data_IF_646623768030
#
_entry.id   IF_646623768030
#
_cell.length_a   1.000
_cell.length_b   1.000
_cell.length_c   1.000
_cell.angle_alpha   90.00
_cell.angle_beta   90.00
_cell.angle_gamma   90.00
#
_symmetry.space_group_name_H-M   'P 1'
#
loop_
_entity.id
_entity.type
_entity.pdbx_description
1 polymer ?
#
# COMPACT_ATOMS: atom_id res chain seq x y z
N UNK A 1 -8.27 -15.50 -15.48
CA UNK A 1 -7.89 -13.87 -15.59
C UNK A 1 -7.03 -13.47 -14.37
N UNK A 2 -5.90 -12.46 -14.57
CA UNK A 2 -5.16 -12.11 -13.04
C UNK A 2 -5.65 -11.20 -12.50
N UNK A 3 -5.69 -11.39 -11.03
CA UNK A 3 -6.22 -10.96 -10.28
C UNK A 3 -5.57 -9.18 -9.66
N UNK A 4 -4.84 -8.75 -10.44
CA UNK A 4 -3.72 -7.61 -11.07
C UNK A 4 -3.94 -7.46 -11.87
N UNK A 5 -4.57 -6.37 -12.88
CA UNK A 5 -4.85 -6.13 -13.94
C UNK A 5 -3.69 -4.40 -14.54
N UNK A 6 -3.35 -4.38 -15.82
CA UNK A 6 -2.80 -3.25 -16.47
C UNK A 6 -3.03 -2.69 -17.31
N UNK A 7 -3.68 -1.64 -17.81
CA UNK A 7 -4.47 -0.71 -18.70
C UNK A 7 -3.68 0.63 -19.02
N UNK A 8 -3.35 0.64 -20.15
CA UNK A 8 -2.58 2.00 -20.44
C UNK A 8 -4.14 3.20 -21.03
N UNK A 9 -4.04 4.54 -20.30
CA UNK A 9 -4.89 5.46 -20.79
C UNK A 9 -4.11 6.90 -20.97
N UNK A 10 -4.22 7.31 -22.16
CA UNK A 10 -3.21 8.39 -22.18
C UNK A 10 -1.43 7.94 -21.92
N UNK A 11 -1.02 9.17 -21.05
CA UNK A 11 0.12 9.19 -20.62
C UNK A 11 0.34 8.42 -19.07
N UNK A 12 -1.00 7.47 -18.88
CA UNK A 12 -1.03 6.77 -17.54
C UNK A 12 -0.82 5.20 -17.59
N UNK A 13 -0.53 4.29 -16.89
CA UNK A 13 -0.25 3.13 -16.90
C UNK A 13 -1.52 2.90 -15.67
N UNK A 14 -2.62 2.34 -15.69
CA UNK A 14 -3.20 1.85 -14.52
C UNK A 14 -3.23 0.01 -14.26
N UNK A 15 -3.02 0.28 -12.58
CA UNK A 15 -2.69 -0.98 -12.43
C UNK A 15 -3.83 -1.16 -11.23
N UNK A 16 -4.89 -2.21 -11.80
CA UNK A 16 -6.48 -2.43 -10.79
C UNK A 16 -6.09 -3.41 -10.18
N UNK A 17 -6.41 -3.73 -8.66
CA UNK A 17 -6.20 -5.03 -7.90
C UNK A 17 -7.93 -5.20 -8.00
N UNK A 18 -7.82 -6.45 -8.91
CA UNK A 18 -9.30 -7.03 -9.22
C UNK A 18 -9.62 -8.27 -8.73
N UNK A 19 -9.69 -8.30 -7.44
CA UNK A 19 -10.21 -9.25 -6.69
C UNK A 19 -11.50 -8.84 -5.31
N UNK A 20 -12.79 -8.10 -6.49
CA UNK A 20 -13.76 -7.31 -5.12
C UNK A 20 -14.33 -8.43 -4.73
N UNK A 21 -14.59 -9.51 -4.79
CA UNK A 21 -15.35 -10.56 -4.03
C UNK A 21 -14.53 -10.37 -2.43
N UNK A 22 -13.17 -10.70 -2.38
CA UNK A 22 -12.33 -10.61 -1.21
C UNK A 22 -11.73 -8.98 -1.08
N UNK A 23 -12.68 -7.90 -1.32
CA UNK A 23 -12.14 -6.59 -0.97
C UNK A 23 -10.70 -6.19 -1.25
N UNK A 24 -10.30 -7.24 -3.05
CA UNK A 24 -8.96 -7.17 -3.24
C UNK A 24 -7.71 -7.30 -1.86
N UNK A 25 -8.16 -8.35 -1.15
CA UNK A 25 -7.08 -8.61 -0.47
C UNK A 25 -5.98 -9.22 -1.31
N UNK A 26 -4.82 -8.96 -0.96
CA UNK A 26 -3.87 -9.46 -1.98
C UNK A 26 -2.69 -11.03 -1.30
N UNK A 27 -3.00 -11.68 -2.59
CA UNK A 27 -1.77 -12.76 -2.26
C UNK A 27 -0.37 -12.35 -2.61
N UNK A 28 0.06 -13.39 -2.57
CA UNK A 28 1.52 -13.36 -2.79
C UNK A 28 1.71 -13.41 -4.17
N UNK A 29 0.71 -14.23 -5.18
CA UNK A 29 0.96 -13.60 -6.65
C UNK A 29 0.64 -12.57 -7.34
N UNK A 30 -0.77 -11.96 -6.20
CA UNK A 30 -0.57 -10.58 -6.95
C UNK A 30 0.60 -9.28 -6.25
N UNK A 31 1.16 -9.80 -5.21
CA UNK A 31 2.25 -8.74 -4.88
C UNK A 31 3.23 -9.33 -6.03
N UNK A 32 3.31 -10.27 -6.59
CA UNK A 32 4.31 -10.58 -7.59
C UNK A 32 4.20 -9.92 -9.08
N UNK A 33 2.88 -9.89 -8.77
CA UNK A 33 2.29 -9.15 -10.36
C UNK A 33 2.55 -7.73 -10.27
N UNK A 34 2.34 -6.94 -9.27
CA UNK A 34 2.09 -5.99 -8.98
C UNK A 34 3.89 -5.50 -9.41
N UNK A 35 5.14 -5.63 -8.69
CA UNK A 35 6.08 -5.94 -9.39
C UNK A 35 6.24 -6.09 -10.37
N UNK A 36 5.90 -6.50 -11.55
CA UNK A 36 5.69 -6.97 -13.00
C UNK A 36 5.13 -5.37 -13.26
N UNK A 37 4.33 -5.10 -12.78
CA UNK A 37 3.84 -4.22 -13.59
C UNK A 37 4.53 -2.73 -13.20
N UNK A 38 4.93 -2.69 -12.38
CA UNK A 38 6.36 -1.65 -12.03
C UNK A 38 7.30 -1.74 -12.63
N UNK A 39 7.61 -2.76 -13.12
CA UNK A 39 9.00 -3.00 -13.99
C UNK A 39 8.13 -2.79 -15.63
N UNK A 40 7.48 -3.12 -15.80
CA UNK A 40 6.62 -2.79 -16.89
C UNK A 40 6.57 -1.23 -17.34
N UNK A 41 6.01 -0.85 -16.66
CA UNK A 41 5.80 0.61 -15.78
C UNK A 41 6.85 1.77 -16.33
N UNK A 42 8.34 1.17 -15.93
CA UNK A 42 9.49 1.46 -16.00
C UNK A 42 10.30 1.70 -17.41
N UNK A 43 10.04 0.52 -17.98
CA UNK A 43 10.49 -0.20 -19.15
C UNK A 43 10.09 0.37 -20.36
N UNK A 44 8.36 0.91 -20.01
CA UNK A 44 7.63 2.07 -21.13
C UNK A 44 8.06 3.68 -21.21
N UNK A 45 8.89 4.03 -21.95
CA UNK A 45 9.25 5.57 -22.21
C UNK A 45 7.27 6.25 -22.64
N UNK A 46 6.77 5.86 -23.05
CA UNK A 46 5.26 6.45 -23.35
C UNK A 46 4.44 6.75 -21.98
N UNK A 47 4.91 6.18 -21.10
CA UNK A 47 4.13 5.84 -19.66
C UNK A 47 5.24 7.10 -19.09
N UNK A 48 4.23 7.78 -18.26
CA UNK A 48 4.84 8.95 -17.16
C UNK A 48 4.22 9.17 -15.88
N UNK A 49 3.09 8.59 -16.21
CA UNK A 49 2.56 7.84 -14.31
C UNK A 49 2.19 6.99 -14.34
N UNK A 50 2.00 6.33 -13.57
CA UNK A 50 1.35 5.13 -12.82
C UNK A 50 0.40 5.31 -12.09
N UNK A 51 -0.74 4.99 -11.65
CA UNK A 51 -2.43 4.79 -11.09
C UNK A 51 -2.00 3.53 -10.35
N UNK A 52 -2.71 3.50 -8.98
CA UNK A 52 -3.09 2.24 -8.57
C UNK A 52 -4.29 2.43 -8.06
N UNK A 53 -5.15 1.24 -8.23
CA UNK A 53 -6.63 1.15 -7.68
C UNK A 53 -6.92 0.19 -7.33
N UNK A 54 -8.54 -0.31 -6.45
CA UNK A 54 -9.25 -1.19 -6.61
C UNK A 54 -10.51 -1.19 -7.49
N UNK A 55 -10.73 -2.89 -7.65
CA UNK A 55 -12.14 -3.00 -8.80
C UNK A 55 -12.92 -2.76 -7.58
N UNK A 56 -14.53 -2.68 -8.24
CA UNK A 56 -15.54 -2.90 -7.12
C UNK A 56 -16.25 -1.61 -6.10
N UNK A 57 -14.92 -0.77 -5.85
CA UNK A 57 -15.60 0.10 -5.77
C UNK A 57 -15.99 0.42 -3.74
N UNK A 58 -15.31 -0.87 -3.29
CA UNK A 58 -15.80 -1.08 -1.85
C UNK A 58 -14.49 -1.08 -1.14
N UNK A 59 -13.11 -1.47 -1.74
CA UNK A 59 -12.18 -1.14 -1.02
C UNK A 59 -10.67 -1.52 -2.18
N UNK A 60 -9.86 -0.22 -1.80
CA UNK A 60 -8.42 0.06 -2.65
C UNK A 60 -7.83 -1.27 -2.40
N UNK A 61 -7.44 -1.99 -1.06
CA UNK A 61 -6.74 -3.33 -0.75
C UNK A 61 -7.21 -3.27 0.73
N UNK A 62 -7.62 -4.08 1.08
CA UNK A 62 -8.37 -4.50 2.48
C UNK A 62 -7.27 -5.25 3.39
N UNK A 63 -5.80 -5.40 2.62
CA UNK A 63 -4.97 -5.87 3.65
C UNK A 63 -4.07 -7.47 3.06
N UNK A 64 -3.36 -8.40 2.99
CA UNK A 64 -2.80 -9.54 2.91
C UNK A 64 -4.04 -10.58 3.14
N UNK A 65 -4.27 -11.63 2.27
CA UNK A 65 -5.22 -12.65 2.16
C UNK A 65 -4.72 -13.38 3.48
N UNK A 66 -5.15 -13.13 4.74
CA UNK A 66 -4.80 -13.94 5.66
C UNK A 66 -4.83 -15.57 5.99
N UNK A 67 -5.46 -16.46 4.83
CA UNK A 67 -5.51 -17.44 4.38
C UNK A 67 -3.83 -17.97 4.21
N UNK A 68 -3.24 -16.82 3.78
CA UNK A 68 -2.04 -17.33 3.50
C UNK A 68 -0.74 -17.57 4.57
N UNK A 69 -1.17 -16.81 6.39
CA UNK A 69 -0.85 -17.21 6.84
C UNK A 69 -1.05 -18.80 7.91
N UNK A 70 -1.70 -19.15 7.14
CA UNK A 70 -2.29 -20.20 7.92
C UNK A 70 -0.76 -21.62 7.61
N UNK A 71 -0.06 -21.38 6.96
CA UNK A 71 0.68 -22.32 6.23
C UNK A 71 2.41 -21.39 7.15
N UNK A 72 2.42 -20.85 8.01
CA UNK A 72 3.48 -20.31 8.56
C UNK A 72 3.55 -21.01 9.64
N UNK A 73 4.89 -22.16 10.34
CA UNK A 73 5.40 -22.94 10.92
C UNK A 73 5.80 -22.08 12.18
N UNK A 74 6.71 -21.30 12.00
CA UNK A 74 7.62 -20.37 12.51
C UNK A 74 7.77 -18.89 12.69
N UNK A 75 8.16 -18.42 13.31
CA UNK A 75 8.57 -16.92 13.62
C UNK A 75 9.38 -16.17 12.43
N UNK A 76 10.60 -17.57 11.69
CA UNK A 76 11.10 -17.42 10.38
C UNK A 76 10.26 -17.04 9.53
N UNK A 77 9.28 -17.74 9.33
CA UNK A 77 8.15 -17.23 7.94
C UNK A 77 7.75 -16.06 8.35
N UNK A 78 7.45 -15.68 9.24
CA UNK A 78 7.05 -14.12 9.51
C UNK A 78 8.43 -13.19 9.07
N UNK A 79 9.51 -13.32 9.08
CA UNK A 79 10.54 -12.54 8.98
C UNK A 79 10.75 -12.61 6.87
N UNK A 80 10.56 -13.69 6.62
CA UNK A 80 10.79 -14.09 5.27
C UNK A 80 9.11 -13.39 4.02
N UNK A 81 8.09 -13.42 4.84
CA UNK A 81 6.78 -12.46 4.59
C UNK A 81 7.38 -10.97 4.83
N UNK A 82 7.66 -10.45 5.46
CA UNK A 82 7.56 -9.14 6.00
C UNK A 82 9.14 -8.49 5.29
N UNK A 83 9.93 -9.31 4.92
CA UNK A 83 11.11 -8.96 3.90
C UNK A 83 10.55 -9.08 2.36
N UNK A 84 9.70 -9.77 2.28
CA UNK A 84 8.72 -9.65 0.60
C UNK A 84 7.97 -8.48 -0.12
N UNK A 85 7.49 -8.08 1.63
CA UNK A 85 6.59 -7.03 1.47
C UNK A 85 7.40 -5.37 1.40
N UNK A 86 8.41 -6.07 2.19
CA UNK A 86 9.23 -4.49 2.18
C UNK A 86 10.13 -4.84 0.53
N UNK A 87 10.75 -5.51 -0.21
CA UNK A 87 10.72 -5.36 -1.25
C UNK A 87 9.49 -5.03 -2.15
N UNK A 88 8.56 -5.61 -2.55
CA UNK A 88 7.75 -5.41 -3.20
C UNK A 88 7.50 -3.87 -2.96
N UNK A 89 7.16 -2.80 -1.44
CA UNK A 89 6.97 -1.82 -1.75
C UNK A 89 8.19 -0.68 -2.03
N UNK A 90 9.05 -1.58 -1.41
CA UNK A 90 10.55 -0.70 -1.74
C UNK A 90 10.60 -0.69 -3.18
N UNK A 91 10.11 -1.46 -4.30
CA UNK A 91 9.94 -1.15 -5.66
C UNK A 91 8.74 -0.59 -6.27
N UNK A 92 7.96 -0.27 -5.61
CA UNK A 92 6.93 0.18 -5.65
C UNK A 92 7.58 2.25 -5.78
N UNK A 93 8.19 2.08 -4.73
CA UNK A 93 8.79 3.47 -4.06
C UNK A 93 10.25 3.92 -5.60
N UNK A 94 10.02 2.55 -5.72
CA UNK A 94 11.55 3.07 -7.14
C UNK A 94 10.67 3.24 -7.98
N UNK A 95 9.98 2.85 -8.58
CA UNK A 95 9.39 3.39 -9.75
C UNK A 95 9.66 4.76 -9.87
N UNK A 96 10.65 5.24 -11.34
CA UNK A 96 10.65 6.09 -11.48
C UNK A 96 10.05 7.30 -11.97
N UNK A 97 8.77 6.95 -12.43
CA UNK A 97 7.23 7.66 -12.91
C UNK A 97 6.83 8.05 -11.66
N UNK A 98 6.28 9.37 -11.44
CA UNK A 98 5.46 9.71 -10.20
C UNK A 98 4.12 8.34 -9.88
N UNK A 99 3.58 7.95 -8.75
CA UNK A 99 2.71 7.41 -8.81
C UNK A 99 1.03 7.44 -8.26
N UNK A 100 0.01 7.63 -8.41
CA UNK A 100 -0.80 8.04 -7.73
C UNK A 100 -1.63 6.97 -7.24
N UNK A 101 -2.54 6.51 -5.44
CA UNK A 101 -3.24 5.85 -5.34
C UNK A 101 -4.62 6.67 -5.56
N UNK A 102 -5.87 6.42 -6.55
CA UNK A 102 -7.04 6.40 -6.30
C UNK A 102 -7.71 5.14 -5.16
N UNK A 103 -7.78 5.91 -4.51
CA UNK A 103 -8.28 5.23 -3.14
C UNK A 103 -9.63 5.41 -3.01
N UNK A 104 -10.94 4.30 -3.31
CA UNK A 104 -11.99 3.97 -3.27
C UNK A 104 -12.03 3.01 -2.20
N UNK A 105 -12.88 3.32 -1.24
CA UNK A 105 -13.93 2.25 0.15
C UNK A 105 -12.16 2.36 1.21
N UNK A 106 -11.80 0.98 1.40
CA UNK A 106 -11.09 0.39 2.55
C UNK A 106 -9.95 0.18 1.90
N UNK A 107 -8.62 0.82 2.46
CA UNK A 107 -7.07 0.67 2.48
C UNK A 107 -6.59 0.03 3.61
N UNK A 108 -6.94 -0.88 4.05
CA UNK A 108 -6.22 -1.87 5.38
C UNK A 108 -5.06 -2.61 5.38
N UNK A 109 -4.50 -2.44 6.22
CA UNK A 109 -3.22 -3.70 6.31
C UNK A 109 -2.23 -3.01 5.61
N UNK A 110 -1.75 -4.07 4.61
CA UNK A 110 -0.73 -4.08 3.48
C UNK A 110 -1.73 -2.61 1.86
N UNK A 111 -3.27 -2.64 2.29
CA UNK A 111 -3.28 -1.66 1.62
C UNK A 111 -3.10 -0.04 1.62
N UNK A 112 -3.38 0.28 3.11
CA UNK A 112 -2.27 1.37 3.57
C UNK A 112 -1.19 1.80 3.37
N UNK A 113 -0.12 0.54 3.56
CA UNK A 113 1.14 0.63 3.03
C UNK A 113 1.95 0.95 1.55
N UNK A 114 0.64 0.40 0.99
CA UNK A 114 0.68 0.43 -1.31
C UNK A 114 0.27 1.90 -0.95
N UNK A 115 -0.85 2.45 0.00
CA UNK A 115 -0.76 3.47 -0.62
C UNK A 115 -0.10 4.53 -0.23
N UNK A 116 0.56 4.07 1.22
CA UNK A 116 1.78 5.24 1.69
C UNK A 116 2.72 5.30 0.91
N UNK A 117 2.90 3.82 0.30
CA UNK A 117 4.03 4.02 -0.85
C UNK A 117 4.21 4.18 -2.38
N UNK A 118 3.16 4.81 -2.54
CA UNK A 118 2.79 5.92 -3.80
C UNK A 118 2.97 7.75 -3.20
N UNK A 119 3.25 8.42 -4.56
CA UNK A 119 3.66 9.70 -4.13
C UNK A 119 2.81 10.31 -4.01
N UNK A 120 1.34 10.37 -4.52
CA UNK A 120 0.01 10.95 -4.70
C UNK A 120 -1.44 9.95 -3.89
N UNK A 121 -1.96 10.92 -3.36
CA UNK A 121 -3.14 9.81 -3.13
C UNK A 121 -4.44 10.41 -3.41
N UNK A 122 -5.64 10.20 -4.05
CA UNK A 122 -6.68 10.77 -4.16
C UNK A 122 -7.70 9.75 -3.55
N UNK A 123 -8.51 10.95 -2.95
CA UNK A 123 -9.28 9.64 -2.14
C UNK A 123 -10.98 10.09 -2.81
N UNK A 124 -11.83 8.93 -2.40
CA UNK A 124 -13.39 9.17 -2.45
C UNK A 124 -13.64 9.46 -0.99
N UNK A 125 -14.99 10.11 -0.75
CA UNK A 125 -15.61 10.44 0.36
C UNK A 125 -15.67 9.17 1.13
N UNK A 126 -15.45 8.01 0.54
CA UNK A 126 -15.80 6.91 1.25
C UNK A 126 -14.55 6.03 1.87
N UNK A 127 -13.70 6.65 1.34
CA UNK A 127 -12.27 6.13 1.90
C UNK A 127 -11.88 6.17 2.55
N UNK A 128 -11.07 4.78 3.45
CA UNK A 128 -11.09 4.65 5.02
C UNK A 128 -9.25 4.22 5.13
N UNK A 129 -8.35 4.38 6.17
CA UNK A 129 -6.90 4.16 5.95
C UNK A 129 -6.94 3.49 7.44
N UNK A 130 -6.30 1.90 7.73
CA UNK A 130 -6.32 1.82 9.16
C UNK A 130 -4.96 0.16 8.96
N UNK A 131 -4.66 0.41 10.22
CA UNK A 131 -3.49 -0.31 10.36
C UNK A 131 -4.44 -1.85 11.64
N UNK A 132 -5.25 -2.33 11.70
CA UNK A 132 -5.80 -2.85 13.15
C UNK A 132 -5.35 -4.02 13.19
N UNK A 133 -3.92 -4.36 12.72
CA UNK A 133 -3.42 -5.62 12.98
C UNK A 133 -3.30 -6.23 13.97
N UNK A 134 -3.09 -5.25 15.79
CA UNK A 134 -2.82 -5.38 16.90
C UNK A 134 -4.08 -6.56 17.42
N UNK A 135 -5.22 -5.96 16.61
CA UNK A 135 -6.73 -5.82 16.99
C UNK A 135 -7.46 -7.63 16.17
N UNK A 136 -6.39 -8.12 15.13
CA UNK A 136 -6.75 -9.03 14.18
C UNK A 136 -6.05 -10.35 14.19
N UNK A 137 -4.88 -9.80 13.91
CA UNK A 137 -3.88 -11.07 13.40
C UNK A 137 -2.79 -11.39 14.79
N UNK A 138 -2.58 -10.23 14.97
CA UNK A 138 -1.44 -9.71 16.39
C UNK A 138 0.10 -10.18 15.73
N UNK A 139 0.36 -9.97 14.36
CA UNK A 139 1.53 -9.60 13.66
C UNK A 139 1.78 -8.02 14.24
N UNK A 140 2.86 -7.95 13.57
CA UNK A 140 3.87 -6.49 13.21
C UNK A 140 4.22 -6.13 12.33
N UNK A 141 4.87 -5.15 11.68
CA UNK A 141 5.44 -4.98 10.29
C UNK A 141 7.09 -5.17 10.72
N UNK A 142 7.47 -4.92 8.93
CA UNK A 142 8.99 -4.68 9.26
C UNK A 142 9.49 -3.29 9.60
N UNK A 143 10.40 -2.73 10.17
CA UNK A 143 11.10 -1.40 9.88
C UNK A 143 10.95 -0.43 8.82
N UNK A 144 11.02 -1.29 7.65
CA UNK A 144 11.01 -0.62 6.83
C UNK A 144 9.21 -0.15 6.55
N UNK A 145 8.08 -0.83 6.66
CA UNK A 145 7.01 -0.15 6.88
C UNK A 145 7.05 0.44 8.17
N UNK A 146 7.29 0.52 8.94
CA UNK A 146 7.19 1.18 10.04
C UNK A 146 7.74 2.53 9.87
N UNK A 147 9.06 3.29 9.27
CA UNK A 147 9.80 4.50 8.98
C UNK A 147 8.87 4.64 7.49
N UNK A 148 7.94 3.97 6.60
CA UNK A 148 7.61 4.40 5.78
C UNK A 148 6.21 5.05 6.31
N UNK A 149 5.56 4.41 6.86
CA UNK A 149 4.37 4.69 7.62
C UNK A 149 4.10 5.80 8.46
N UNK A 150 5.80 6.29 9.34
CA UNK A 150 5.59 6.92 10.08
C UNK A 150 6.31 8.27 9.28
N UNK A 151 6.95 8.11 8.60
CA UNK A 151 7.09 9.21 7.26
C UNK A 151 5.82 10.03 6.82
N UNK A 152 4.81 8.90 6.51
CA UNK A 152 3.44 9.37 5.82
C UNK A 152 2.37 10.12 7.05
N UNK A 153 2.01 9.56 7.95
CA UNK A 153 1.33 9.99 8.82
C UNK A 153 1.80 10.61 10.25
N UNK A 154 3.30 10.73 10.50
CA UNK A 154 3.82 10.99 11.44
C UNK A 154 3.36 10.04 12.75
N UNK A 155 4.56 9.89 13.53
CA UNK A 155 4.85 8.49 14.57
C UNK A 155 3.42 8.47 15.45
N UNK A 156 3.65 9.67 15.90
CA UNK A 156 2.29 9.86 16.90
C UNK A 156 0.54 9.17 16.46
N UNK A 157 0.37 9.57 15.40
CA UNK A 157 -1.08 9.16 14.34
C UNK A 157 -0.71 7.79 14.21
N UNK A 158 0.36 7.19 13.49
CA UNK A 158 0.68 5.65 13.50
C UNK A 158 0.70 4.76 14.81
N UNK A 159 0.91 5.18 16.13
CA UNK A 159 0.85 4.31 17.14
C UNK A 159 -0.81 5.12 17.67
N UNK A 160 -1.51 6.01 17.50
CA UNK A 160 -2.71 6.10 17.76
C UNK A 160 -3.23 4.51 16.70
N UNK A 161 -3.38 5.24 15.55
CA UNK A 161 -4.11 3.88 14.32
C UNK A 161 -3.99 2.39 14.53
N UNK A 162 -2.55 2.28 15.41
CA UNK A 162 -2.28 1.16 15.41
C UNK A 162 -2.14 0.60 16.90
N UNK A 163 -2.38 1.33 17.79
CA UNK A 163 -2.76 0.81 19.16
C UNK A 163 -4.50 0.67 19.46
N UNK A 164 -5.49 1.58 18.56
CA UNK A 164 -6.39 1.54 18.79
C UNK A 164 -7.51 0.95 17.70
N UNK A 165 -6.54 0.88 17.16
CA UNK A 165 -6.93 -0.16 15.67
C UNK A 165 -8.24 0.65 14.98
N UNK A 166 -8.56 2.38 15.10
CA UNK A 166 -8.99 2.91 14.38
C UNK A 166 -8.98 3.21 13.30
N UNK A 167 -9.83 3.60 12.47
CA UNK A 167 -9.61 4.15 10.78
C UNK A 167 -9.14 6.16 11.24
N UNK A 168 -8.51 5.93 9.76
CA UNK A 168 -8.42 7.35 9.53
C UNK A 168 -9.14 7.85 8.06
N UNK A 169 -10.00 8.90 8.30
CA UNK A 169 -11.49 9.32 7.26
C UNK A 169 -10.61 10.37 6.17
N UNK A 170 -11.27 10.46 5.16
CA UNK A 170 -10.86 11.38 4.32
C UNK A 170 -10.82 12.86 4.84
N UNK A 171 -11.47 13.28 5.30
CA UNK A 171 -11.14 14.35 6.07
C UNK A 171 -9.67 14.60 7.07
N UNK A 172 -9.77 13.72 8.04
CA UNK A 172 -8.35 13.43 8.85
C UNK A 172 -7.30 13.38 7.65
N UNK A 173 -6.99 12.51 6.79
CA UNK A 173 -5.99 12.73 5.33
C UNK A 173 -5.63 14.06 5.11
N UNK A 174 -6.72 14.68 4.61
CA UNK A 174 -6.20 15.43 4.04
C UNK A 174 -5.94 16.85 4.84
N UNK A 175 -6.66 16.65 6.36
CA UNK A 175 -6.00 17.66 7.00
C UNK A 175 -4.64 17.70 7.67
N UNK A 176 -3.77 16.57 7.82
CA UNK A 176 -2.29 15.96 7.73
C UNK A 176 -1.51 16.06 6.73
N UNK A 177 -2.21 16.04 5.52
CA UNK A 177 -1.18 15.58 4.72
C UNK A 177 -1.08 14.77 3.74
N UNK A 178 -1.16 13.99 3.94
CA UNK A 178 -1.76 12.26 3.67
C UNK A 178 -2.51 12.19 2.27
N UNK A 179 -3.67 12.52 2.08
CA UNK A 179 -4.03 12.43 1.64
C UNK A 179 -3.55 14.11 0.70
N UNK A 180 -3.79 13.82 -1.29
CA UNK A 180 -3.73 15.25 -1.99
C UNK A 180 -4.44 15.81 -2.11
N UNK A 181 -6.31 15.21 -2.35
CA UNK A 181 -7.19 15.31 -3.00
C UNK A 181 -8.16 14.27 -2.33
N UNK A 182 -10.01 15.29 -2.10
CA UNK A 182 -10.83 14.40 -1.72
C UNK A 182 -12.12 14.65 -2.88
N UNK A 183 -12.16 13.97 -3.54
CA UNK A 183 -13.30 13.92 -4.59
C UNK A 183 -14.23 13.07 -5.05
N UNK A 184 -15.98 13.48 -5.67
CA UNK A 184 -16.82 12.60 -5.59
C UNK A 184 -16.42 11.40 -7.07
N UNK A 185 -15.91 12.68 -7.98
CA UNK A 185 -15.43 11.58 -9.77
C UNK A 185 -13.63 11.67 -9.44
N UNK A 186 -13.67 10.93 -9.37
CA UNK A 186 -12.04 10.04 -8.41
C UNK A 186 -11.40 9.92 -10.11
N UNK A 187 -12.06 9.06 -10.82
CA UNK A 187 -11.72 9.04 -12.05
C UNK A 187 -11.03 9.87 -13.13
N UNK A 188 -12.07 10.43 -13.09
CA UNK A 188 -11.57 12.32 -13.84
C UNK A 188 -10.44 13.34 -13.37
N UNK A 189 -10.79 13.37 -12.09
CA UNK A 189 -9.89 14.21 -11.39
C UNK A 189 -8.07 13.47 -11.61
N UNK A 190 -8.28 11.61 -11.39
CA UNK A 190 -7.00 11.41 -11.55
C UNK A 190 -6.57 11.39 -12.91
N UNK A 191 -7.13 11.60 -13.72
CA UNK A 191 -6.69 11.66 -15.50
C UNK A 191 -6.46 12.80 -15.40
N UNK A 192 -7.32 14.03 -15.15
CA UNK A 192 -6.50 15.53 -15.38
C UNK A 192 -5.27 15.42 -14.54
N UNK A 193 -5.18 15.35 -13.78
CA UNK A 193 -3.42 15.41 -12.01
C UNK A 193 -3.39 14.29 -13.82
N UNK A 194 -2.99 13.13 -14.37
CA UNK A 194 -2.37 12.58 -14.83
C UNK A 194 -1.49 13.35 -15.88
N UNK A 195 -2.39 13.86 -16.88
CA UNK A 195 -2.10 14.44 -17.79
C UNK A 195 -1.03 16.15 -17.51
N UNK A 196 -1.59 16.89 -15.67
CA UNK A 196 -0.68 18.05 -16.05
C UNK A 196 0.56 17.46 -15.54
N UNK A 197 0.77 15.86 -14.51
CA UNK A 197 2.09 15.68 -14.68
C UNK A 197 3.04 15.33 -15.38
N UNK A 198 2.26 14.83 -16.72
CA UNK A 198 3.25 14.13 -17.86
C UNK A 198 3.97 15.50 -18.67
N UNK A 199 3.07 16.86 -18.45
CA UNK A 199 3.56 18.00 -18.70
C UNK A 199 5.03 18.75 -17.99
N UNK A 200 5.00 18.00 -17.22
CA UNK A 200 6.19 18.29 -15.71
C UNK A 200 7.36 17.81 -16.19
N UNK A 201 8.62 18.21 -15.86
CA UNK A 201 10.16 17.63 -15.95
C UNK A 201 10.43 16.31 -15.51
N UNK A 202 10.56 15.05 -15.70
CA UNK A 202 10.44 13.82 -15.37
C UNK A 202 11.44 13.72 -14.72
N UNK A 203 12.62 14.55 -15.15
CA UNK A 203 13.58 14.56 -14.33
C UNK A 203 13.95 15.30 -12.90
N UNK A 204 13.18 15.77 -12.75
CA UNK A 204 12.51 17.00 -11.36
C UNK A 204 11.49 15.77 -10.28
N UNK A 205 10.69 15.45 -11.19
CA UNK A 205 10.03 14.65 -10.43
C UNK A 205 10.74 13.33 -9.71
N UNK A 206 11.55 12.45 -10.81
CA UNK A 206 12.18 11.75 -10.42
C UNK A 206 13.35 12.05 -9.47
N UNK A 207 14.33 12.88 -9.22
CA UNK A 207 15.17 13.21 -8.40
C UNK A 207 14.52 13.77 -7.06
N UNK A 208 13.13 14.20 -6.72
CA UNK A 208 12.45 14.83 -5.71
C UNK A 208 12.10 13.53 -5.13
N UNK A 209 11.46 12.95 -5.69
CA UNK A 209 11.06 11.15 -5.35
C UNK A 209 12.37 10.35 -4.29
N UNK A 210 13.45 10.41 -5.49
CA UNK A 210 14.39 9.53 -5.01
C UNK A 210 15.28 10.13 -3.54
N UNK A 211 15.24 11.36 -3.66
CA UNK A 211 15.93 12.23 -2.73
C UNK A 211 15.01 12.05 -1.09
N UNK A 212 13.64 11.91 -1.43
CA UNK A 212 13.03 11.88 -0.23
C UNK A 212 12.95 10.43 0.09
N UNK A 213 13.24 9.18 -0.55
CA UNK A 213 13.34 8.15 -0.07
C UNK A 213 14.93 7.79 0.22
N UNK A 214 15.73 8.64 -0.12
CA UNK A 214 16.93 8.26 0.96
C UNK A 214 17.17 9.00 1.37
N UNK A 215 16.31 10.25 2.14
CA UNK A 215 16.41 10.53 3.12
C UNK A 215 15.48 9.88 4.46
N UNK A 216 15.31 9.06 3.90
CA UNK A 216 14.70 7.99 5.65
C UNK A 216 15.80 6.93 5.66
N UNK A 217 15.97 6.90 7.07
CA UNK A 217 17.07 6.06 7.55
C UNK A 217 16.20 5.13 8.55
N UNK A 218 16.03 3.40 7.84
CA UNK A 218 15.78 2.27 8.85
C UNK A 218 16.53 1.43 8.95
N UNK A 219 16.66 1.24 10.57
CA UNK A 219 17.20 0.65 11.25
C UNK A 219 17.04 -1.10 11.37
N UNK A 220 17.95 -1.99 11.61
CA UNK A 220 17.04 -3.49 11.67
C UNK A 220 16.37 -3.39 12.90
N UNK A 221 15.34 -4.31 12.74
CA UNK A 221 14.44 -4.86 13.46
C UNK A 221 14.03 -6.18 13.68
N UNK A 222 14.45 -6.85 12.88
CA UNK A 222 14.29 -8.58 12.58
C UNK A 222 13.96 -9.57 14.20
N UNK A 223 14.50 -8.53 14.92
CA UNK A 223 14.07 -9.07 16.74
C UNK A 223 12.74 -9.42 17.17
N UNK A 224 12.15 -7.89 16.43
CA UNK A 224 10.52 -7.55 17.03
C UNK A 224 10.07 -8.33 15.76
N UNK A 225 9.78 -8.83 14.73
CA UNK A 225 9.26 -9.60 13.95
C UNK A 225 9.30 -10.85 14.14
N UNK A 226 10.49 -11.80 14.82
CA UNK A 226 10.15 -12.71 15.38
C UNK A 226 9.79 -13.31 16.49
N UNK A 227 9.72 -11.74 17.04
CA UNK A 227 9.21 -11.64 18.84
C UNK A 227 7.60 -11.72 18.48
N UNK A 228 6.98 -10.84 17.83
CA UNK A 228 5.63 -10.97 17.72
C UNK A 228 4.89 -12.47 16.46
N UNK A 229 5.65 -12.51 15.43
CA UNK A 229 5.03 -13.79 14.70
C UNK A 229 5.29 -15.04 15.43
N UNK A 230 6.75 -15.23 16.27
CA UNK A 230 6.56 -16.45 17.13
C UNK A 230 5.85 -16.32 18.17
N UNK A 231 5.03 -15.18 18.98
CA UNK A 231 3.72 -15.00 19.96
C UNK A 231 3.04 -16.02 20.07
N UNK A 232 2.38 -16.53 21.09
CA UNK A 232 1.00 -17.59 21.07
C UNK A 232 -0.25 -16.94 20.42
N UNK A 233 -0.02 -15.63 20.41
CA UNK A 233 -1.51 -14.75 20.38
C UNK A 233 -1.43 -14.70 18.55
N UNK A 234 -0.23 -14.78 17.89
CA UNK A 234 -0.22 -14.58 16.56
C UNK A 234 -0.84 -15.76 15.79
N UNK A 235 -0.67 -16.70 16.42
CA UNK A 235 -1.04 -18.45 16.16
C UNK A 235 -2.95 -18.70 16.11
N UNK A 236 -3.31 -18.43 17.48
CA UNK A 236 -4.65 -18.11 17.57
C UNK A 236 -5.23 -17.10 17.49
N UNK A 237 -5.17 -16.26 16.73
CA UNK A 237 -5.51 -14.88 16.19
C UNK A 237 -5.72 -15.23 14.40
N UNK A 238 -4.84 -16.14 13.91
CA UNK A 238 -5.04 -16.29 12.42
C UNK A 238 -6.04 -17.72 12.28
N UNK A 239 -5.84 -18.35 13.17
CA UNK A 239 -7.08 -19.32 13.39
C UNK A 239 -8.20 -19.25 13.65
N UNK A 240 -8.67 -17.75 14.51
CA UNK A 240 -9.60 -17.43 14.83
C UNK A 240 -10.57 -16.78 13.84
N UNK A 241 -9.34 -16.09 12.92
CA UNK A 241 -9.69 -15.34 11.55
C UNK A 241 -10.63 -15.77 10.47
N UNK A 242 -9.83 -17.51 10.38
CA UNK A 242 -9.97 -17.98 9.43
C UNK A 242 -11.30 -19.14 9.59
N UNK A 243 -11.55 -18.88 10.85
CA UNK A 243 -13.16 -19.82 11.63
C UNK A 243 -14.32 -19.06 11.57
N UNK A 244 -14.49 -17.44 11.07
CA UNK A 244 -15.03 -16.57 10.99
C UNK A 244 -15.89 -16.68 9.83
#
# INVERSE_FOLDING_TARGET
MSDVTYERRGPAAWITFDRPEAHNAMTFAMYDRLVEHCETVDADDDIRVAVLRGAGGRAFVAGTDIRQFAEFKSAQDGLVYETRIDEVLDRLEAVRKPTVALVDGFAMGSGLAIAAACDLRVLTPGAKFGMPIARTVGNCLSMGNYARLAQALGTARLKDVMFTARSIGPDEALAIGFASAVVDHADAHVEDLCERLADHSPTTLWVTKEALRRARSVPDGDDLVLEAYGSPGFRANVKRFLEK
#
